data_IF_029070682508
#
_entry.id   IF_029070682508
#
_cell.length_a   1.000
_cell.length_b   1.000
_cell.length_c   1.000
_cell.angle_alpha   90.00
_cell.angle_beta   90.00
_cell.angle_gamma   90.00
#
_symmetry.space_group_name_H-M   'P 1'
#
loop_
_entity.id
_entity.type
_entity.pdbx_description
1 polymer ?
#
# COMPACT_ATOMS: atom_id res chain seq x y z
N UNK A 1 17.99 -3.03 -15.66
CA UNK A 1 17.42 -2.98 -15.03
C UNK A 1 16.08 -2.58 -15.95
N UNK A 2 14.91 -3.40 -15.83
CA UNK A 2 13.33 -3.71 -16.60
C UNK A 2 12.79 -2.66 -16.71
N UNK A 3 12.48 -2.11 -17.32
CA UNK A 3 10.98 -0.54 -17.26
C UNK A 3 9.84 -1.40 -16.63
N UNK A 4 9.65 0.07 -15.15
CA UNK A 4 8.25 -0.77 -14.85
C UNK A 4 7.48 -0.69 -15.67
N UNK A 5 6.34 -1.50 -15.12
CA UNK A 5 4.95 -2.03 -15.44
C UNK A 5 3.94 -1.44 -14.80
N UNK A 6 2.75 -1.09 -14.96
CA UNK A 6 1.51 -0.83 -14.29
C UNK A 6 1.36 -1.92 -12.92
N UNK A 7 1.53 -2.22 -11.74
CA UNK A 7 1.93 -2.99 -10.84
C UNK A 7 1.06 -2.81 -9.52
N UNK A 8 0.00 -3.32 -8.97
CA UNK A 8 -0.48 -3.07 -7.87
C UNK A 8 0.57 -3.77 -6.53
N UNK A 9 0.35 -3.09 -5.34
CA UNK A 9 0.79 -3.93 -4.17
C UNK A 9 -0.36 -3.60 -2.96
N UNK A 10 0.08 -4.54 -1.77
CA UNK A 10 -0.58 -5.30 -0.60
C UNK A 10 0.70 -5.68 0.00
N UNK A 11 0.50 -5.42 1.44
CA UNK A 11 1.13 -5.59 2.49
C UNK A 11 0.41 -6.59 3.55
N UNK A 12 0.83 -7.70 4.26
CA UNK A 12 0.34 -9.05 4.95
C UNK A 12 1.29 -8.60 6.33
N UNK A 13 0.84 -8.40 7.17
CA UNK A 13 1.57 -8.20 8.97
C UNK A 13 0.68 -9.45 9.52
N UNK A 14 1.44 -10.53 10.33
CA UNK A 14 0.77 -11.17 10.92
C UNK A 14 1.05 -11.26 12.54
N UNK A 15 0.72 -11.19 13.55
CA UNK A 15 0.69 -12.10 14.79
C UNK A 15 -0.08 -12.71 14.99
N UNK A 16 -0.15 -13.44 16.28
CA UNK A 16 -1.37 -14.16 17.00
C UNK A 16 -2.97 -13.71 17.13
N UNK A 17 -3.02 -12.48 16.95
CA UNK A 17 -3.86 -11.91 17.80
C UNK A 17 -5.02 -11.55 16.37
N UNK A 18 -4.29 -11.23 14.86
CA UNK A 18 -4.74 -10.88 13.54
C UNK A 18 -3.71 -10.99 12.53
N UNK A 19 -4.22 -11.17 11.12
CA UNK A 19 -3.69 -10.49 10.22
C UNK A 19 -4.11 -9.05 9.37
N UNK A 20 -3.21 -8.17 8.87
CA UNK A 20 -3.37 -6.79 8.82
C UNK A 20 -2.79 -6.79 7.48
N UNK A 21 -4.18 -6.22 6.60
CA UNK A 21 -3.77 -6.15 4.87
C UNK A 21 -3.65 -4.57 4.99
N UNK A 22 -3.22 -4.14 4.05
CA UNK A 22 -2.65 -2.58 4.22
C UNK A 22 -2.52 -2.61 2.57
N UNK A 23 -3.28 -1.65 1.94
CA UNK A 23 -2.75 -1.06 0.64
C UNK A 23 -1.52 -0.81 0.66
N UNK A 24 -0.60 -0.67 -0.32
CA UNK A 24 0.24 0.27 -0.90
C UNK A 24 0.90 0.54 -2.27
N UNK A 25 0.84 2.12 -1.88
CA UNK A 25 1.32 2.31 -3.93
C UNK A 25 2.35 2.57 -3.75
N UNK A 26 2.73 3.31 -5.08
CA UNK A 26 4.25 3.48 -5.48
C UNK A 26 4.06 2.95 -6.89
N UNK A 27 5.59 2.95 -7.80
CA UNK A 27 6.17 3.02 -8.88
C UNK A 27 7.07 1.74 -8.80
N UNK A 28 8.15 1.76 -8.32
CA UNK A 28 9.34 0.74 -8.20
C UNK A 28 9.85 0.82 -6.72
N UNK A 29 9.48 1.33 -5.95
CA UNK A 29 8.87 1.23 -4.44
C UNK A 29 7.98 2.05 -4.09
N UNK A 30 7.59 1.50 -2.89
CA UNK A 30 6.13 1.48 -2.29
C UNK A 30 5.98 2.18 -0.56
N UNK A 31 4.97 2.70 -0.34
CA UNK A 31 4.46 3.26 0.37
C UNK A 31 3.31 2.86 1.31
N UNK A 32 3.28 3.00 2.97
CA UNK A 32 1.73 2.29 3.22
C UNK A 32 0.56 3.98 2.64
N UNK A 33 -0.23 3.49 2.08
CA UNK A 33 -1.23 4.52 1.35
C UNK A 33 -2.07 4.89 1.93
N UNK A 34 -2.45 6.43 2.58
CA UNK A 34 -3.22 6.59 3.59
C UNK A 34 -4.46 7.23 2.56
N UNK A 35 -4.56 6.61 1.17
CA UNK A 35 -5.64 7.06 0.27
C UNK A 35 -6.40 5.49 0.02
N UNK A 36 -5.41 4.06 0.81
CA UNK A 36 -6.27 3.18 -0.05
C UNK A 36 -7.10 2.33 1.37
N UNK A 37 -7.06 1.21 1.14
CA UNK A 37 -7.97 0.44 2.39
C UNK A 37 -6.57 -0.29 3.68
N UNK A 38 -7.59 -0.84 4.82
CA UNK A 38 -7.11 -1.62 5.71
C UNK A 38 -8.15 -2.67 5.85
N UNK A 39 -7.62 -3.81 5.80
CA UNK A 39 -8.19 -5.06 6.63
C UNK A 39 -7.75 -5.59 7.77
N UNK A 40 -8.26 -5.66 8.87
CA UNK A 40 -8.00 -6.73 10.23
C UNK A 40 -8.97 -7.73 10.17
N UNK A 41 -8.13 -8.86 10.20
CA UNK A 41 -8.54 -9.79 9.84
C UNK A 41 -8.25 -10.88 11.51
N UNK A 42 -9.00 -11.79 11.44
CA UNK A 42 -8.85 -13.18 12.51
C UNK A 42 -7.52 -13.88 11.51
N UNK A 43 -7.04 -14.57 13.20
CA UNK A 43 -5.94 -15.59 12.35
C UNK A 43 -6.19 -17.07 11.75
N UNK A 44 -7.74 -16.67 11.97
CA UNK A 44 -8.59 -18.15 11.56
C UNK A 44 -8.98 -18.12 10.03
N UNK A 45 -9.04 -16.82 9.57
CA UNK A 45 -9.76 -16.72 8.40
C UNK A 45 -9.50 -17.60 7.18
N UNK A 46 -10.64 -18.00 6.57
CA UNK A 46 -10.39 -18.89 5.47
C UNK A 46 -9.73 -18.58 4.10
N UNK A 47 -8.97 -19.49 3.60
CA UNK A 47 -8.30 -18.93 2.14
C UNK A 47 -9.11 -18.17 1.45
N UNK A 48 -10.51 -18.89 1.30
CA UNK A 48 -10.83 -18.08 0.26
C UNK A 48 -11.46 -16.87 0.32
N UNK A 49 -12.45 -16.37 1.56
CA UNK A 49 -12.12 -14.73 1.77
C UNK A 49 -10.66 -14.10 2.17
N UNK A 50 -9.62 -14.93 2.76
CA UNK A 50 -8.29 -13.96 2.63
C UNK A 50 -7.91 -13.77 1.16
N UNK A 51 -8.32 -14.75 -0.04
CA UNK A 51 -7.68 -14.06 -1.22
C UNK A 51 -8.83 -13.38 -1.69
N UNK A 52 -10.10 -13.06 -1.55
CA UNK A 52 -11.12 -11.56 -1.54
C UNK A 52 -10.45 -10.43 -1.40
N UNK A 53 -10.46 -10.46 0.24
CA UNK A 53 -9.69 -9.11 0.54
C UNK A 53 -8.51 -8.75 0.45
N UNK A 54 -6.96 -9.52 -0.14
CA UNK A 54 -6.15 -9.61 -0.61
C UNK A 54 -6.54 -8.84 -2.21
N UNK A 55 -7.11 -9.41 -2.94
CA UNK A 55 -7.69 -8.57 -4.38
C UNK A 55 -8.26 -7.53 -4.17
N UNK A 56 -8.95 -7.02 -2.95
CA UNK A 56 -9.84 -5.46 -2.77
C UNK A 56 -9.18 -5.16 -2.06
N UNK A 57 -7.45 -5.42 -1.56
CA UNK A 57 -6.65 -4.33 -1.15
C UNK A 57 -5.91 -3.84 -2.28
N UNK A 58 -5.52 -4.92 -3.52
CA UNK A 58 -4.66 -4.50 -4.67
C UNK A 58 -5.27 -3.77 -5.71
N UNK A 59 -6.78 -3.84 -6.14
CA UNK A 59 -7.45 -3.08 -6.35
C UNK A 59 -7.57 -1.56 -5.92
N UNK A 60 -7.09 -1.02 -4.67
CA UNK A 60 -6.72 0.08 -3.87
C UNK A 60 -5.92 1.08 -4.64
N UNK A 61 -4.63 0.06 -5.10
CA UNK A 61 -3.21 0.02 -5.21
C UNK A 61 -3.39 1.35 -5.99
N UNK A 62 -2.37 1.83 -6.22
CA UNK A 62 -2.12 3.11 -6.85
C UNK A 62 -0.40 3.30 -7.76
N UNK A 63 -0.64 3.10 -9.02
CA UNK A 63 0.92 3.34 -9.31
C UNK A 63 0.91 4.96 -9.63
N UNK A 64 2.01 5.59 -9.13
CA UNK A 64 2.49 6.83 -8.70
C UNK A 64 3.86 7.11 -8.28
N UNK A 65 4.46 8.40 -8.77
CA UNK A 65 5.35 8.56 -8.58
C UNK A 65 5.15 10.44 -7.78
N UNK A 66 6.43 10.85 -6.87
CA UNK A 66 6.28 11.90 -6.35
C UNK A 66 5.56 13.09 -7.25
N UNK A 67 6.67 13.12 -8.41
CA UNK A 67 6.66 13.96 -9.52
C UNK A 67 7.24 13.61 -11.30
N UNK A 68 6.41 14.93 -12.03
CA UNK A 68 6.79 13.96 -13.14
C UNK A 68 8.64 14.38 -13.39
N UNK A 69 8.82 13.68 -14.20
CA UNK A 69 9.91 13.82 -14.74
C UNK A 69 10.61 13.60 -16.21
N UNK A 70 11.42 15.22 -16.59
CA UNK A 70 11.69 14.88 -17.74
C UNK A 70 12.85 14.60 -18.39
N UNK A 71 13.82 14.24 -17.48
CA UNK A 71 14.98 13.47 -18.55
C UNK A 71 14.88 11.84 -17.74
N UNK A 72 13.98 11.20 -18.02
CA UNK A 72 14.03 9.57 -17.43
C UNK A 72 12.87 9.00 -18.54
N UNK A 73 12.56 7.81 -19.15
CA UNK A 73 11.08 7.74 -19.56
C UNK A 73 10.62 7.24 -18.21
N UNK A 74 9.07 7.35 -18.18
CA UNK A 74 8.30 7.49 -17.26
C UNK A 74 6.88 7.12 -17.59
N UNK A 75 6.22 5.61 -17.12
CA UNK A 75 5.22 5.26 -17.86
C UNK A 75 4.35 5.46 -17.78
N UNK A 76 3.44 5.70 -18.83
CA UNK A 76 2.58 7.01 -19.16
C UNK A 76 1.49 6.42 -18.52
N UNK A 77 0.86 5.00 -17.80
CA UNK A 77 -0.25 5.39 -16.80
C UNK A 77 0.42 6.08 -15.51
N UNK A 78 1.38 6.32 -15.40
CA UNK A 78 1.54 6.30 -13.72
C UNK A 78 1.10 7.77 -13.16
N UNK A 79 0.39 8.08 -12.31
CA UNK A 79 0.05 9.21 -11.76
C UNK A 79 1.27 9.61 -10.86
N UNK A 80 0.95 11.46 -9.93
CA UNK A 80 1.62 11.70 -9.18
C UNK A 80 1.03 12.22 -7.67
N UNK A 81 1.61 11.96 -6.95
CA UNK A 81 1.52 12.19 -5.48
C UNK A 81 2.28 12.39 -4.55
N UNK A 82 3.03 13.96 -4.25
CA UNK A 82 3.97 14.33 -3.46
C UNK A 82 3.88 13.98 -1.59
N UNK A 83 2.76 14.05 -1.77
CA UNK A 83 2.11 13.72 -0.27
C UNK A 83 2.47 12.09 0.62
N UNK A 84 2.29 11.54 -0.82
CA UNK A 84 3.12 9.96 -0.61
C UNK A 84 4.37 9.88 -0.24
N UNK A 85 5.20 10.45 -1.08
CA UNK A 85 6.79 10.38 -0.80
C UNK A 85 7.16 11.67 0.18
N UNK A 86 5.88 12.53 1.13
CA UNK A 86 6.42 13.31 1.66
C UNK A 86 7.15 12.10 3.46
N UNK A 87 8.28 12.98 3.75
CA UNK A 87 8.98 11.83 4.81
C UNK A 87 8.42 12.09 6.04
N UNK A 88 7.47 13.00 6.47
CA UNK A 88 6.60 13.29 7.71
C UNK A 88 5.55 13.18 7.60
N UNK A 89 5.19 13.03 6.38
CA UNK A 89 3.52 12.56 6.42
C UNK A 89 3.16 10.68 6.40
N UNK A 90 4.42 10.23 5.84
CA UNK A 90 4.33 8.71 5.87
C UNK A 90 5.22 8.53 7.31
N UNK A 91 5.67 9.22 7.98
CA UNK A 91 5.89 8.73 9.22
C UNK A 91 4.67 8.90 10.36
N UNK A 92 4.57 9.90 10.12
CA UNK A 92 2.60 10.19 10.48
C UNK A 92 1.41 9.19 10.20
N UNK A 93 1.60 8.64 9.64
CA UNK A 93 0.80 7.91 8.68
C UNK A 93 1.21 6.32 9.44
N UNK A 94 2.49 5.89 8.89
CA UNK A 94 3.17 4.75 10.21
C UNK A 94 2.71 4.83 11.30
N UNK A 95 2.71 5.80 12.13
CA UNK A 95 2.57 6.19 13.73
C UNK A 95 1.05 6.02 13.88
N UNK A 96 0.07 6.55 13.40
CA UNK A 96 -1.60 6.44 13.56
C UNK A 96 -1.71 4.74 12.88
N UNK A 97 -1.34 3.91 11.95
CA UNK A 97 -1.27 2.39 11.68
C UNK A 97 -1.09 1.32 12.89
N UNK A 98 0.27 2.07 13.63
CA UNK A 98 0.89 0.89 15.03
C UNK A 98 -0.49 1.30 16.29
N UNK A 99 -0.93 3.06 16.20
CA UNK A 99 -1.85 3.23 17.48
C UNK A 99 -3.36 2.25 17.38
N UNK A 100 -3.73 2.12 15.84
CA UNK A 100 -4.45 1.38 15.65
C UNK A 100 -4.14 0.19 15.82
N UNK A 101 -3.29 -0.48 15.36
CA UNK A 101 -3.35 -2.03 15.80
C UNK A 101 -3.12 -2.50 17.24
N UNK A 102 -2.48 -1.31 17.96
CA UNK A 102 -2.49 -1.62 19.69
C UNK A 102 -4.02 -1.07 20.05
N UNK A 103 -4.90 -0.34 19.88
CA UNK A 103 -5.98 -0.53 19.98
C UNK A 103 -6.84 -1.86 19.97
N UNK A 104 -6.35 -3.01 20.66
CA UNK A 104 -7.75 -4.48 20.80
C UNK A 104 -7.40 -4.66 21.88
#
# INVERSE_FOLDING_TARGET
MKNPIKTAFATAKMNNDFICLDTHSGYRNTKLDPKGVQHLLRPDIDDEELGKLIIDTLSHSRFVLPEPRDNVWTHPEVTFDPDLYDREKTLANYNKCLAFSRCK
#
